data_IF_063747387225
#
_entry.id   IF_063747387225
#
_cell.length_a   1.000
_cell.length_b   1.000
_cell.length_c   1.000
_cell.angle_alpha   90.00
_cell.angle_beta   90.00
_cell.angle_gamma   90.00
#
_symmetry.space_group_name_H-M   'P 1'
#
loop_
_entity.id
_entity.type
_entity.pdbx_description
1 polymer ?
#
# COMPACT_ATOMS: atom_id res chain seq x y z
N UNK A 1 -9.13 -32.12 50.17
CA UNK A 1 -7.90 -31.40 51.05
C UNK A 1 -6.77 -32.04 50.68
N UNK A 2 -5.85 -31.66 49.57
CA UNK A 2 -4.04 -31.31 49.94
C UNK A 2 -4.07 -31.07 48.20
N UNK A 3 -3.34 -30.44 47.77
CA UNK A 3 -2.48 -29.57 46.72
C UNK A 3 -2.29 -28.66 46.40
N UNK A 4 -1.77 -27.57 47.07
CA UNK A 4 -1.29 -26.50 47.15
C UNK A 4 0.14 -25.97 47.67
N UNK A 5 1.64 -26.45 46.94
CA UNK A 5 2.35 -26.51 47.83
C UNK A 5 3.23 -27.14 46.51
N UNK A 6 3.25 -26.10 44.92
CA UNK A 6 4.31 -26.21 44.01
C UNK A 6 4.59 -24.88 43.08
N UNK A 7 4.43 -24.01 43.95
CA UNK A 7 4.58 -22.80 42.89
C UNK A 7 5.62 -21.42 43.46
N UNK A 8 6.47 -21.82 44.67
CA UNK A 8 7.64 -20.82 45.21
C UNK A 8 8.92 -21.45 44.43
N UNK A 9 9.01 -21.98 43.79
CA UNK A 9 10.84 -22.48 43.55
C UNK A 9 11.32 -21.94 42.59
N UNK A 10 10.51 -21.43 41.08
CA UNK A 10 11.11 -20.78 39.65
C UNK A 10 11.46 -19.42 39.91
N UNK A 11 11.61 -18.96 40.73
CA UNK A 11 11.60 -17.35 40.70
C UNK A 11 13.46 -16.66 41.11
N UNK A 12 13.70 -17.83 41.18
CA UNK A 12 15.06 -17.79 42.48
C UNK A 12 16.62 -17.59 41.80
N UNK A 13 16.45 -17.77 40.23
CA UNK A 13 17.44 -18.58 39.28
C UNK A 13 17.82 -17.66 38.28
N UNK A 14 16.88 -16.80 37.86
CA UNK A 14 16.94 -15.45 37.12
C UNK A 14 17.61 -14.26 37.09
N UNK A 15 18.22 -13.96 38.87
CA UNK A 15 19.28 -12.77 39.18
C UNK A 15 20.11 -12.85 38.90
N UNK A 16 20.89 -14.30 38.64
CA UNK A 16 22.64 -13.68 37.96
C UNK A 16 23.17 -13.92 36.84
N UNK A 17 22.30 -13.67 36.02
CA UNK A 17 22.67 -13.37 34.07
C UNK A 17 22.93 -11.84 34.34
N UNK A 18 22.71 -10.86 35.00
CA UNK A 18 23.09 -9.58 34.95
C UNK A 18 24.10 -8.86 35.71
N UNK A 19 25.56 -9.05 35.54
CA UNK A 19 26.95 -9.06 35.53
C UNK A 19 27.62 -9.67 34.59
N UNK A 20 27.63 -8.62 33.32
CA UNK A 20 28.57 -9.10 32.39
C UNK A 20 29.26 -7.51 31.70
N UNK A 21 29.58 -6.70 32.40
CA UNK A 21 30.35 -5.15 32.37
C UNK A 21 31.51 -5.67 31.24
N UNK A 22 30.97 -5.60 29.62
CA UNK A 22 32.46 -5.63 29.20
C UNK A 22 32.62 -4.04 28.61
N UNK A 23 33.38 -3.47 29.49
CA UNK A 23 33.97 -2.02 28.76
C UNK A 23 35.11 -2.36 27.56
N UNK A 24 34.14 -2.18 26.29
CA UNK A 24 35.19 -2.19 25.29
C UNK A 24 36.56 -0.99 25.14
N UNK A 25 37.46 -1.05 25.17
CA UNK A 25 38.44 0.08 25.06
C UNK A 25 38.27 0.75 23.29
N UNK A 26 37.63 1.87 23.44
CA UNK A 26 37.46 2.61 22.33
C UNK A 26 38.88 2.80 21.60
N UNK A 27 39.21 1.58 20.55
CA UNK A 27 40.14 2.06 19.69
C UNK A 27 40.50 3.43 19.00
N UNK A 28 41.58 4.38 19.04
CA UNK A 28 41.44 5.66 17.99
C UNK A 28 40.90 5.49 16.68
N UNK A 29 40.27 5.98 16.52
CA UNK A 29 40.00 5.74 14.82
C UNK A 29 41.17 6.86 13.98
N UNK A 30 42.17 5.96 13.07
CA UNK A 30 43.07 6.61 12.21
C UNK A 30 42.29 7.60 11.49
N UNK A 31 42.72 8.71 11.20
CA UNK A 31 42.09 9.12 9.87
C UNK A 31 42.60 8.74 8.92
N UNK A 32 41.41 8.91 8.14
CA UNK A 32 41.55 8.16 6.21
C UNK A 32 42.11 9.19 5.60
N UNK A 33 42.98 8.81 4.72
CA UNK A 33 43.86 9.56 4.09
C UNK A 33 42.92 10.44 3.03
N UNK A 34 42.46 11.74 2.39
CA UNK A 34 41.87 12.46 1.40
C UNK A 34 41.73 11.25 0.21
N UNK A 35 40.44 10.57 0.04
CA UNK A 35 40.51 10.33 -1.24
C UNK A 35 40.45 11.46 -2.12
N UNK A 36 41.37 11.25 -3.50
CA UNK A 36 41.35 12.55 -4.77
C UNK A 36 39.96 12.43 -5.25
N UNK A 37 39.37 13.42 -5.04
CA UNK A 37 37.66 13.01 -6.00
C UNK A 37 38.30 13.09 -7.83
N UNK A 38 37.43 12.19 -8.45
CA UNK A 38 37.53 12.53 -9.58
C UNK A 38 37.10 13.44 -9.93
N UNK A 39 37.48 13.94 -11.66
CA UNK A 39 37.40 15.45 -12.07
C UNK A 39 35.90 15.45 -12.29
N UNK A 40 35.09 16.45 -11.82
CA UNK A 40 33.46 16.30 -12.29
C UNK A 40 33.46 16.66 -13.38
N UNK A 41 32.81 15.70 -14.55
CA UNK A 41 32.22 16.29 -15.88
C UNK A 41 31.94 17.69 -15.97
N UNK A 42 31.95 18.33 -16.96
CA UNK A 42 31.09 19.63 -17.44
C UNK A 42 29.49 19.36 -17.28
N UNK A 43 28.83 20.14 -17.07
CA UNK A 43 27.31 20.01 -17.12
C UNK A 43 26.52 19.92 -18.92
N UNK A 44 26.00 19.24 -18.67
CA UNK A 44 25.47 18.83 -20.22
C UNK A 44 24.30 20.07 -20.41
N UNK A 45 24.89 20.55 -21.79
CA UNK A 45 23.77 21.68 -22.32
C UNK A 45 22.69 21.57 -22.26
N UNK A 46 21.62 22.08 -22.20
CA UNK A 46 19.98 21.81 -22.17
C UNK A 46 19.86 21.80 -23.30
N UNK A 47 18.79 20.87 -24.14
CA UNK A 47 18.22 20.67 -25.20
C UNK A 47 17.45 21.87 -25.84
N UNK A 48 17.86 22.26 -26.67
CA UNK A 48 17.42 23.19 -27.62
C UNK A 48 15.56 22.76 -28.02
N UNK A 49 14.49 23.62 -27.41
CA UNK A 49 13.15 23.21 -28.08
C UNK A 49 12.65 23.70 -29.44
N UNK A 50 12.81 23.16 -30.10
CA UNK A 50 11.57 23.75 -31.17
C UNK A 50 10.31 24.89 -30.88
N UNK A 51 10.20 25.56 -31.90
CA UNK A 51 9.04 26.47 -31.65
C UNK A 51 7.91 25.56 -31.72
N UNK A 52 6.55 25.44 -31.38
CA UNK A 52 5.18 24.97 -30.88
C UNK A 52 4.34 25.77 -32.02
N UNK A 53 4.06 25.13 -33.04
CA UNK A 53 2.84 25.47 -34.18
C UNK A 53 1.66 25.72 -33.33
N UNK A 54 1.32 27.25 -33.82
CA UNK A 54 -0.29 27.31 -33.26
C UNK A 54 -1.56 26.85 -33.84
N UNK A 55 -2.26 26.45 -33.96
CA UNK A 55 -3.38 25.71 -34.45
C UNK A 55 -4.50 26.35 -33.84
N UNK A 56 -5.70 26.99 -34.97
CA UNK A 56 -6.72 27.97 -35.11
C UNK A 56 -7.82 27.45 -34.75
N UNK A 57 -8.43 27.88 -34.04
CA UNK A 57 -9.96 27.56 -33.26
C UNK A 57 -11.19 27.34 -34.85
N UNK A 58 -11.89 25.87 -33.83
CA UNK A 58 -12.68 25.38 -34.80
C UNK A 58 -14.31 26.22 -35.28
N UNK A 59 -14.63 26.41 -36.04
CA UNK A 59 -16.31 26.83 -36.04
C UNK A 59 -17.20 26.27 -35.51
N UNK A 60 -18.31 26.49 -34.81
CA UNK A 60 -19.31 26.58 -33.83
C UNK A 60 -20.27 25.79 -35.12
N UNK A 61 -20.72 24.54 -34.78
CA UNK A 61 -21.55 23.67 -35.32
C UNK A 61 -22.78 23.70 -34.85
N UNK A 62 -23.78 24.29 -35.17
CA UNK A 62 -25.29 24.28 -34.33
C UNK A 62 -26.29 23.29 -35.11
N UNK A 63 -26.18 21.98 -34.42
CA UNK A 63 -27.43 20.94 -35.32
C UNK A 63 -27.90 21.20 -33.79
N UNK A 64 -29.49 20.88 -33.56
CA UNK A 64 -30.17 20.16 -32.72
C UNK A 64 -30.55 18.51 -33.12
N UNK A 65 -30.20 17.94 -31.66
CA UNK A 65 -30.03 16.99 -31.62
C UNK A 65 -31.50 16.25 -31.59
N UNK A 66 -32.03 14.73 -31.89
CA UNK A 66 -33.32 14.12 -31.68
C UNK A 66 -33.18 14.02 -30.19
N UNK A 67 -34.70 13.91 -30.03
CA UNK A 67 -35.02 13.24 -28.15
C UNK A 67 -34.16 11.82 -27.86
N UNK A 68 -33.69 11.80 -27.19
CA UNK A 68 -33.11 10.52 -26.56
C UNK A 68 -33.97 9.55 -25.60
N UNK A 69 -33.99 8.53 -26.42
CA UNK A 69 -34.79 7.42 -25.65
C UNK A 69 -33.76 7.21 -24.40
N UNK A 70 -34.88 7.19 -22.87
CA UNK A 70 -34.80 6.96 -21.71
C UNK A 70 -33.90 5.61 -21.90
N UNK A 71 -32.67 5.45 -21.62
CA UNK A 71 -32.59 3.90 -21.45
C UNK A 71 -32.50 4.04 -19.94
N UNK A 72 -32.40 2.47 -19.08
CA UNK A 72 -32.52 2.67 -17.64
C UNK A 72 -31.45 3.43 -16.92
N UNK A 73 -31.05 4.14 -16.22
CA UNK A 73 -30.06 4.62 -15.96
C UNK A 73 -28.87 3.02 -15.43
N UNK A 74 -27.59 3.45 -16.33
CA UNK A 74 -26.88 2.25 -15.76
C UNK A 74 -26.39 1.68 -14.87
N UNK A 75 -26.57 0.96 -14.23
CA UNK A 75 -26.30 0.28 -12.46
C UNK A 75 -24.60 0.79 -12.41
N UNK A 76 -24.36 1.57 -10.67
CA UNK A 76 -23.67 2.04 -10.23
C UNK A 76 -22.11 1.12 -10.90
N UNK A 77 -20.98 1.88 -11.61
CA UNK A 77 -19.96 1.04 -11.96
C UNK A 77 -19.12 -0.08 -11.14
N UNK A 78 -19.43 -0.14 -9.85
CA UNK A 78 -19.18 -0.25 -8.35
C UNK A 78 -19.65 -1.91 -8.32
N UNK A 79 -20.61 -2.16 -8.52
CA UNK A 79 -21.80 -2.98 -8.44
C UNK A 79 -21.31 -4.38 -9.66
N UNK A 80 -20.92 -3.53 -10.64
CA UNK A 80 -20.56 -4.50 -11.97
C UNK A 80 -18.91 -4.86 -11.55
N UNK A 81 -17.65 -4.79 -10.56
CA UNK A 81 -16.57 -5.42 -10.39
C UNK A 81 -16.75 -6.26 -9.03
N UNK A 82 -17.83 -5.91 -8.40
CA UNK A 82 -17.98 -7.27 -7.21
C UNK A 82 -18.13 -8.01 -7.63
N UNK A 83 -19.53 -8.12 -8.84
CA UNK A 83 -20.24 -9.47 -9.18
C UNK A 83 -18.92 -9.99 -10.06
N UNK A 84 -17.66 -9.51 -10.46
CA UNK A 84 -16.84 -10.72 -11.65
C UNK A 84 -15.84 -10.59 -10.56
N UNK A 85 -15.47 -10.78 -9.67
CA UNK A 85 -14.24 -11.34 -9.20
C UNK A 85 -13.96 -12.41 -9.05
N UNK A 86 -12.54 -12.65 -10.29
CA UNK A 86 -11.97 -13.78 -10.99
C UNK A 86 -11.62 -14.43 -9.88
N UNK A 87 -11.94 -15.82 -9.85
CA UNK A 87 -11.44 -16.66 -8.95
C UNK A 87 -10.03 -17.16 -9.53
N UNK A 88 -9.74 -16.95 -10.70
CA UNK A 88 -8.24 -16.86 -11.42
C UNK A 88 -7.02 -16.97 -9.84
N UNK A 89 -6.11 -17.95 -10.19
CA UNK A 89 -5.15 -18.05 -9.24
C UNK A 89 -5.11 -19.28 -8.06
N UNK A 90 -4.30 -19.49 -6.91
CA UNK A 90 -4.17 -20.68 -7.25
C UNK A 90 -3.99 -20.10 -5.37
N UNK A 91 -4.05 -18.84 -4.80
CA UNK A 91 -3.67 -18.60 -3.23
C UNK A 91 -4.97 -17.66 -3.27
N UNK A 92 -5.35 -17.81 -2.06
CA UNK A 92 -6.43 -16.77 -2.00
C UNK A 92 -5.94 -15.20 -1.05
N UNK A 93 -6.35 -14.17 -1.90
CA UNK A 93 -5.94 -12.98 -1.81
C UNK A 93 -5.79 -12.61 -0.32
N UNK A 94 -6.60 -13.18 1.10
CA UNK A 94 -6.81 -12.53 2.22
C UNK A 94 -5.93 -12.93 2.77
N UNK A 95 -5.58 -14.35 2.34
CA UNK A 95 -3.64 -15.04 2.89
C UNK A 95 -2.57 -14.18 2.50
N UNK A 96 -2.49 -12.81 2.09
CA UNK A 96 -1.39 -12.32 2.00
C UNK A 96 -1.65 -11.02 2.95
N UNK A 97 -2.83 -10.74 3.75
CA UNK A 97 -3.44 -10.12 4.65
C UNK A 97 -3.04 -10.54 6.06
N UNK A 98 -2.94 -10.77 7.17
CA UNK A 98 -2.60 -11.11 8.29
C UNK A 98 -3.24 -9.74 9.30
N UNK A 99 -4.10 -9.41 8.56
CA UNK A 99 -4.70 -8.21 10.00
C UNK A 99 -5.24 -8.42 11.34
N UNK A 100 -5.41 -9.88 11.67
CA UNK A 100 -5.00 -10.10 13.33
C UNK A 100 -4.23 -9.38 13.91
N UNK A 101 -2.75 -9.83 13.04
CA UNK A 101 -1.84 -9.76 14.28
C UNK A 101 -1.06 -8.25 13.87
N UNK A 102 -2.37 -7.16 13.56
CA UNK A 102 -1.32 -6.17 13.18
C UNK A 102 -2.44 -4.89 13.44
N UNK A 103 -1.94 -3.98 14.29
CA UNK A 103 -3.08 -2.83 14.87
C UNK A 103 -2.71 -1.46 14.21
N UNK A 104 -1.39 -1.41 13.66
CA UNK A 104 -1.12 0.42 13.16
C UNK A 104 0.05 -0.48 11.97
N UNK A 105 -0.01 0.37 10.98
CA UNK A 105 1.16 0.36 9.69
C UNK A 105 1.48 1.75 9.08
N UNK A 106 2.35 1.42 8.75
CA UNK A 106 3.30 2.67 7.96
C UNK A 106 3.30 2.66 6.32
N UNK A 107 2.83 3.41 5.48
CA UNK A 107 2.98 2.97 4.16
C UNK A 107 3.47 4.26 3.16
N UNK A 108 4.23 3.86 2.40
CA UNK A 108 4.41 4.45 1.49
C UNK A 108 4.12 4.67 0.41
N UNK A 109 3.14 5.37 -0.12
CA UNK A 109 2.47 5.47 -1.02
C UNK A 109 3.40 6.37 -2.21
N UNK A 110 3.70 5.74 -3.54
CA UNK A 110 4.06 6.12 -4.61
C UNK A 110 3.65 6.20 -5.61
N UNK A 111 2.88 7.34 -6.58
CA UNK A 111 2.01 7.74 -7.55
C UNK A 111 2.86 8.59 -8.81
N UNK A 112 2.51 8.28 -9.99
CA UNK A 112 3.87 9.02 -11.12
C UNK A 112 2.88 9.95 -11.84
N UNK A 113 3.30 11.16 -11.85
CA UNK A 113 2.47 12.36 -12.41
C UNK A 113 3.55 12.82 -13.31
N UNK A 114 3.25 12.59 -14.64
CA UNK A 114 4.37 12.96 -16.03
C UNK A 114 5.67 12.47 -15.69
N UNK A 115 5.85 10.97 -14.94
CA UNK A 115 7.11 10.87 -14.94
C UNK A 115 7.97 11.06 -13.33
N UNK A 116 7.11 11.80 -12.89
CA UNK A 116 7.82 12.09 -11.32
C UNK A 116 6.99 11.52 -10.75
N UNK A 117 8.09 10.85 -9.14
CA UNK A 117 7.29 10.45 -8.34
C UNK A 117 6.30 11.37 -7.19
N UNK A 118 5.27 11.72 -7.09
CA UNK A 118 5.05 11.89 -6.11
C UNK A 118 5.12 10.81 -4.85
N UNK A 119 5.29 11.35 -3.50
CA UNK A 119 5.57 10.09 -2.53
C UNK A 119 4.37 10.96 -1.44
N UNK A 120 3.60 10.11 -1.32
CA UNK A 120 3.09 10.20 0.58
C UNK A 120 3.17 9.12 1.19
N UNK A 121 3.59 9.60 2.31
CA UNK A 121 3.41 8.67 3.62
C UNK A 121 2.29 8.49 4.27
N UNK A 122 1.82 7.74 4.44
CA UNK A 122 0.29 7.00 5.27
C UNK A 122 0.27 6.53 6.28
N UNK A 123 -0.23 6.63 7.60
CA UNK A 123 -0.21 5.66 8.61
C UNK A 123 -1.86 5.30 8.89
N UNK A 124 -1.83 4.17 8.73
CA UNK A 124 -2.77 3.06 8.80
C UNK A 124 -3.11 2.46 10.07
N UNK A 125 -4.46 2.09 10.58
CA UNK A 125 -5.00 1.37 11.40
C UNK A 125 -6.18 0.25 10.88
N UNK A 126 -6.08 -1.10 11.46
CA UNK A 126 -6.43 -1.81 11.46
C UNK A 126 -7.46 -2.41 12.69
N UNK A 127 -9.08 -2.64 12.26
CA UNK A 127 -9.62 -3.03 13.29
C UNK A 127 -10.48 -3.87 12.73
N UNK A 128 -11.31 -4.87 13.45
CA UNK A 128 -12.49 -5.67 13.66
C UNK A 128 -13.65 -4.86 13.73
N UNK A 129 -14.34 -4.45 12.78
CA UNK A 129 -15.80 -3.92 13.09
C UNK A 129 -17.15 -4.39 12.09
N UNK A 130 -18.51 -4.06 12.23
CA UNK A 130 -19.83 -4.20 12.24
C UNK A 130 -20.33 -3.16 11.09
N UNK A 131 -20.44 -3.76 9.71
CA UNK A 131 -21.33 -2.80 8.88
C UNK A 131 -22.03 -4.14 8.04
N UNK A 132 -23.34 -3.67 7.74
CA UNK A 132 -24.34 -3.97 7.06
C UNK A 132 -24.59 -5.34 7.76
N UNK A 133 -24.67 -6.00 9.17
CA UNK A 133 -24.51 -7.18 9.59
C UNK A 133 -23.60 -7.89 9.16
N UNK A 134 -22.55 -7.39 8.75
CA UNK A 134 -21.58 -8.22 8.55
C UNK A 134 -19.97 -8.17 9.53
N UNK A 135 -19.38 -8.49 9.38
CA UNK A 135 -18.22 -8.95 10.38
C UNK A 135 -16.99 -8.14 9.63
N UNK A 136 -16.08 -7.37 9.34
CA UNK A 136 -14.94 -7.00 8.23
C UNK A 136 -14.16 -5.99 8.70
N UNK A 137 -13.08 -6.12 8.25
CA UNK A 137 -11.80 -5.62 8.26
C UNK A 137 -12.38 -3.89 7.97
N UNK A 138 -12.33 -3.18 9.48
CA UNK A 138 -11.93 -1.43 9.00
C UNK A 138 -10.73 -1.09 9.23
N UNK A 139 -10.18 -0.44 7.77
CA UNK A 139 -8.79 0.06 7.60
C UNK A 139 -9.20 1.52 7.70
N UNK A 140 -8.29 2.20 8.79
CA UNK A 140 -8.04 4.23 8.45
C UNK A 140 -6.93 4.52 8.17
N UNK A 141 -6.89 4.82 7.20
CA UNK A 141 -5.43 5.95 6.64
C UNK A 141 -5.02 7.01 7.21
N UNK A 142 -4.42 7.54 7.95
CA UNK A 142 -4.00 9.41 7.56
C UNK A 142 -3.22 9.60 6.58
N UNK A 143 -2.92 10.89 5.87
CA UNK A 143 -1.77 11.17 4.96
C UNK A 143 -2.34 13.11 5.01
N UNK A 144 -0.54 13.26 4.39
CA UNK A 144 -0.94 14.82 4.32
C UNK A 144 -0.55 14.64 3.04
N UNK A 145 -1.81 15.33 1.72
CA UNK A 145 -1.98 15.40 0.43
C UNK A 145 -2.00 16.90 0.37
N UNK A 146 -0.84 17.72 -0.20
CA UNK A 146 -0.80 19.28 -0.82
C UNK A 146 -1.39 19.64 0.12
N UNK A 147 -0.44 19.69 1.51
CA UNK A 147 -0.91 20.45 3.02
C UNK A 147 -2.38 20.02 3.65
N UNK A 148 -3.10 19.10 3.17
CA UNK A 148 -4.69 19.08 3.55
C UNK A 148 -4.45 17.39 4.17
N UNK A 149 -4.90 17.37 5.56
CA UNK A 149 -5.07 15.77 6.22
C UNK A 149 -6.16 15.15 5.66
N UNK A 150 -5.54 14.26 5.17
CA UNK A 150 -6.24 13.61 4.22
C UNK A 150 -6.80 11.89 5.30
N UNK A 151 -8.02 11.54 5.36
CA UNK A 151 -8.42 10.64 5.81
C UNK A 151 -9.19 9.54 4.99
N UNK A 152 -9.08 8.45 4.66
CA UNK A 152 -9.14 7.28 4.47
C UNK A 152 -9.83 6.28 4.86
N UNK A 153 -11.13 6.00 4.96
CA UNK A 153 -11.33 4.60 5.55
C UNK A 153 -12.28 3.92 4.80
N UNK A 154 -12.29 2.23 4.89
CA UNK A 154 -12.56 1.47 4.50
C UNK A 154 -12.94 0.35 5.30
N UNK A 155 -13.66 -0.18 4.09
CA UNK A 155 -14.44 -1.43 5.24
C UNK A 155 -14.74 -2.98 4.09
N UNK A 156 -13.37 -3.42 4.55
CA UNK A 156 -13.00 -4.38 3.38
C UNK A 156 -13.46 -5.86 4.17
N UNK A 157 -14.32 -6.89 3.23
CA UNK A 157 -15.22 -8.19 3.84
C UNK A 157 -13.96 -9.41 4.10
N UNK A 158 -13.73 -9.91 5.42
CA UNK A 158 -12.46 -10.68 5.30
C UNK A 158 -12.59 -11.91 4.40
N UNK A 159 -13.37 -12.65 3.81
CA UNK A 159 -12.72 -13.63 2.89
C UNK A 159 -12.39 -13.35 1.67
N UNK A 160 -12.31 -12.07 1.15
CA UNK A 160 -12.10 -11.90 0.01
C UNK A 160 -11.68 -10.20 -0.12
N UNK A 161 -11.43 -9.44 0.53
CA UNK A 161 -11.37 -7.90 0.90
C UNK A 161 -12.06 -7.18 -0.33
N UNK A 162 -13.42 -7.60 0.09
CA UNK A 162 -14.15 -6.81 -1.01
C UNK A 162 -14.14 -5.50 -0.46
N UNK A 163 -14.39 -4.34 -1.01
CA UNK A 163 -15.04 -3.04 -0.57
C UNK A 163 -16.25 -3.31 -0.46
N UNK A 164 -17.21 -2.84 0.75
CA UNK A 164 -17.94 -2.69 1.58
C UNK A 164 -18.85 -1.30 1.47
N UNK A 165 -17.50 -0.62 1.91
CA UNK A 165 -18.17 1.12 2.04
C UNK A 165 -16.48 1.71 1.75
N UNK A 166 -16.54 3.14 1.52
CA UNK A 166 -15.39 3.96 1.52
C UNK A 166 -15.89 5.03 2.37
N UNK A 167 -15.14 5.74 2.70
CA UNK A 167 -15.37 7.40 3.68
C UNK A 167 -14.00 7.76 3.01
N UNK A 168 -13.89 8.89 2.08
CA UNK A 168 -12.26 9.73 2.57
C UNK A 168 -13.01 11.64 2.88
N UNK A 169 -12.41 11.54 3.71
CA UNK A 169 -12.63 13.08 4.05
C UNK A 169 -10.96 13.75 3.66
N UNK A 170 -11.27 15.59 3.53
CA UNK A 170 -10.20 15.86 3.44
C UNK A 170 -10.66 16.99 4.68
N UNK A 171 -9.88 17.37 5.39
CA UNK A 171 -9.88 18.74 6.50
C UNK A 171 -11.15 18.22 7.07
N UNK A 172 -11.76 17.17 7.40
CA UNK A 172 -12.84 16.73 8.49
C UNK A 172 -13.98 16.61 7.48
N UNK A 173 -13.89 17.18 5.92
CA UNK A 173 -15.18 17.26 5.27
C UNK A 173 -15.17 15.89 4.24
N UNK A 174 -16.18 15.09 4.22
CA UNK A 174 -16.50 13.98 3.22
C UNK A 174 -16.56 14.56 1.80
N UNK A 175 -15.43 14.07 1.31
CA UNK A 175 -15.60 14.42 -0.16
C UNK A 175 -15.31 13.23 -1.34
N UNK A 176 -15.64 12.12 -0.36
CA UNK A 176 -15.97 10.85 -0.90
C UNK A 176 -16.41 9.32 -0.10
N UNK A 177 -17.58 8.82 -0.91
CA UNK A 177 -18.08 7.63 -0.14
C UNK A 177 -18.32 6.54 -0.44
N UNK A 178 -17.43 6.60 -2.17
CA UNK A 178 -17.53 5.48 -3.36
C UNK A 178 -16.30 4.58 -3.07
N UNK A 179 -16.36 3.04 -2.96
CA UNK A 179 -15.37 2.52 -2.83
C UNK A 179 -14.08 2.98 -3.81
N UNK A 180 -12.90 2.78 -3.66
CA UNK A 180 -12.01 3.02 -5.05
C UNK A 180 -11.68 2.21 -5.74
N UNK A 181 -11.83 2.47 -6.82
CA UNK A 181 -11.16 1.28 -8.24
C UNK A 181 -9.68 0.65 -7.74
N UNK A 182 -8.94 1.76 -7.15
CA UNK A 182 -7.70 1.55 -6.90
C UNK A 182 -7.41 2.07 -5.64
N UNK A 183 -6.66 0.91 -4.76
CA UNK A 183 -5.85 1.48 -3.24
C UNK A 183 -5.20 0.58 -3.08
N UNK A 184 -4.83 1.28 -1.70
CA UNK A 184 -4.33 0.22 -0.56
C UNK A 184 -4.97 -1.00 -0.28
N UNK A 185 -4.41 -2.11 -0.29
CA UNK A 185 -4.97 -3.38 0.39
C UNK A 185 -6.24 -4.28 -0.76
N UNK A 186 -6.13 -3.77 -1.84
CA UNK A 186 -7.09 -4.07 -3.45
C UNK A 186 -8.34 -3.46 -2.90
N UNK A 187 -8.39 -2.23 -2.64
CA UNK A 187 -10.24 -1.40 -2.82
C UNK A 187 -9.57 -1.59 -4.42
N UNK A 188 -10.99 -1.75 -5.61
CA UNK A 188 -11.46 -2.26 -6.54
C UNK A 188 -11.02 -3.43 -7.49
N UNK A 189 -10.14 -4.23 -6.52
CA UNK A 189 -9.69 -5.74 -7.17
C UNK A 189 -11.05 -6.70 -7.99
N UNK A 190 -10.79 -7.04 -8.70
CA UNK A 190 -11.42 -8.11 -9.78
C UNK A 190 -11.30 -9.52 -9.42
N UNK A 191 -10.50 -9.48 -8.10
CA UNK A 191 -9.59 -11.17 -8.32
C UNK A 191 -9.68 -11.63 -7.14
N UNK A 192 -10.83 -12.49 -6.50
CA UNK A 192 -10.54 -13.28 -4.92
C UNK A 192 -9.18 -14.16 -4.88
N UNK A 193 -8.74 -14.40 -5.55
CA UNK A 193 -7.06 -15.10 -5.57
C UNK A 193 -6.47 -14.92 -6.37
N UNK A 194 -4.74 -15.18 -6.03
CA UNK A 194 -3.61 -14.55 -7.02
C UNK A 194 -3.01 -15.75 -7.11
N UNK A 195 -2.04 -15.73 -8.11
CA UNK A 195 -0.96 -16.42 -8.89
C UNK A 195 -0.17 -16.82 -8.09
N UNK A 196 0.80 -17.38 -7.19
CA UNK A 196 2.21 -17.63 -7.04
C UNK A 196 3.48 -17.47 -8.34
N UNK A 197 4.28 -16.55 -8.42
CA UNK A 197 5.03 -16.08 -9.87
C UNK A 197 6.65 -15.95 -8.70
N UNK A 198 6.56 -16.93 -7.60
CA UNK A 198 7.89 -17.35 -7.79
C UNK A 198 8.91 -16.20 -6.77
N UNK A 199 9.84 -16.38 -6.23
CA UNK A 199 10.35 -15.87 -5.48
C UNK A 199 11.42 -14.77 -6.02
N UNK A 200 11.86 -13.46 -5.23
CA UNK A 200 12.15 -12.21 -5.54
C UNK A 200 13.12 -12.01 -4.96
N UNK A 201 14.23 -11.07 -5.41
CA UNK A 201 14.59 -9.97 -4.05
C UNK A 201 14.11 -8.50 -4.56
N UNK A 202 13.58 -8.02 -3.63
CA UNK A 202 12.63 -6.85 -3.43
C UNK A 202 13.65 -5.82 -2.32
N UNK A 203 14.15 -4.51 -2.94
CA UNK A 203 14.39 -3.59 -2.38
C UNK A 203 13.06 -1.93 -2.10
N UNK A 204 12.44 -2.33 -0.57
CA UNK A 204 11.38 -1.53 -0.48
C UNK A 204 12.06 0.01 0.63
N UNK A 205 11.32 0.62 1.29
CA UNK A 205 11.39 2.02 1.87
C UNK A 205 12.21 1.03 3.23
N UNK A 206 11.68 -0.19 3.66
CA UNK A 206 11.79 -0.62 4.91
C UNK A 206 13.44 -1.32 4.92
N UNK A 207 13.73 -1.59 3.66
CA UNK A 207 15.21 -2.30 3.72
C UNK A 207 14.58 -3.35 2.51
N UNK A 208 16.03 -4.25 1.91
CA UNK A 208 16.26 -4.88 0.88
C UNK A 208 15.97 -6.27 1.33
N UNK A 209 15.21 -7.30 0.74
CA UNK A 209 14.84 -8.91 0.90
C UNK A 209 15.16 -9.68 0.45
N UNK A 210 15.97 -10.65 0.39
CA UNK A 210 15.87 -11.95 -0.34
C UNK A 210 15.25 -12.71 -0.56
N UNK A 211 14.33 -13.34 -1.45
CA UNK A 211 13.25 -14.22 -1.80
C UNK A 211 11.91 -14.04 -1.12
N UNK A 212 11.63 -12.78 -1.09
CA UNK A 212 9.91 -12.61 -0.84
C UNK A 212 8.94 -13.02 -1.77
N UNK A 213 8.29 -13.72 -1.71
CA UNK A 213 7.03 -14.12 -2.26
C UNK A 213 6.38 -13.02 -3.25
N UNK A 214 5.97 -13.80 -4.73
CA UNK A 214 5.52 -12.62 -5.38
C UNK A 214 4.35 -13.13 -5.92
N UNK A 215 3.35 -12.42 -5.86
CA UNK A 215 1.77 -12.92 -6.65
C UNK A 215 1.25 -12.04 -7.31
N UNK A 216 0.61 -12.81 -8.63
CA UNK A 216 0.02 -11.56 -9.43
C UNK A 216 -1.86 -11.98 -9.40
N UNK A 217 -2.58 -10.79 -9.27
CA UNK A 217 -3.79 -10.57 -9.52
C UNK A 217 -3.90 -9.83 -11.08
N UNK A 218 -5.06 -9.43 -11.01
CA UNK A 218 -5.74 -8.81 -12.65
C UNK A 218 -4.73 -7.74 -12.70
N UNK A 219 -4.80 -6.60 -11.86
CA UNK A 219 -4.05 -5.82 -12.20
C UNK A 219 -2.68 -5.18 -10.78
N UNK A 220 -2.76 -5.94 -9.90
CA UNK A 220 -1.82 -5.87 -8.97
C UNK A 220 -1.19 -7.19 -8.81
N UNK A 221 0.31 -6.73 -7.97
CA UNK A 221 1.23 -7.58 -7.86
C UNK A 221 1.88 -7.38 -6.39
N UNK A 222 2.04 -8.53 -5.32
CA UNK A 222 2.63 -8.39 -4.13
C UNK A 222 3.39 -8.94 -3.96
N UNK A 223 4.36 -8.52 -3.17
CA UNK A 223 5.50 -9.19 -2.50
C UNK A 223 5.18 -9.36 -1.14
N UNK A 224 5.46 -10.64 -0.51
CA UNK A 224 5.34 -10.85 1.01
C UNK A 224 6.11 -11.69 1.65
N UNK A 225 6.76 -11.41 3.19
CA UNK A 225 7.20 -12.31 3.77
C UNK A 225 6.55 -12.80 4.41
N UNK A 226 6.90 -14.71 4.57
CA UNK A 226 6.22 -15.06 5.50
C UNK A 226 5.93 -14.94 6.96
N UNK A 227 7.24 -14.10 7.62
CA UNK A 227 6.88 -13.44 8.65
C UNK A 227 6.28 -12.18 8.91
N UNK A 228 6.07 -11.40 7.74
CA UNK A 228 5.17 -10.25 7.89
C UNK A 228 3.48 -10.38 7.82
N UNK A 229 2.69 -9.27 8.40
CA UNK A 229 1.45 -9.73 8.51
C UNK A 229 1.03 -9.33 7.31
N UNK A 230 1.46 -8.32 6.70
CA UNK A 230 1.24 -7.35 5.74
C UNK A 230 2.56 -7.75 3.92
N UNK A 231 1.74 -7.43 2.62
CA UNK A 231 3.13 -7.76 1.77
C UNK A 231 4.25 -6.21 2.38
N UNK A 232 5.23 -6.62 1.85
CA UNK A 232 6.22 -5.56 1.69
C UNK A 232 5.84 -4.62 0.60
N UNK A 233 5.53 -4.98 -0.24
CA UNK A 233 5.22 -4.07 -1.56
C UNK A 233 3.61 -4.60 -2.13
N UNK A 234 3.20 -3.76 -2.64
CA UNK A 234 2.42 -3.94 -3.77
C UNK A 234 2.16 -2.93 -5.09
N UNK A 235 2.40 -3.28 -6.04
CA UNK A 235 2.05 -2.15 -7.73
C UNK A 235 0.86 -2.21 -7.95
N UNK A 236 0.00 -1.50 -8.11
CA UNK A 236 -1.53 -1.31 -9.11
C UNK A 236 -1.26 -0.74 -10.31
N UNK A 237 -1.37 -1.71 -11.17
CA UNK A 237 -1.35 -1.56 -12.44
C UNK A 237 -2.76 -1.19 -13.31
N UNK A 238 -2.92 -0.07 -14.54
CA UNK A 238 -3.48 -0.47 -15.56
C UNK A 238 -2.88 -0.43 -16.82
N UNK A 239 -3.01 -1.98 -17.27
CA UNK A 239 -2.54 -2.66 -18.59
C UNK A 239 -0.60 -2.36 -18.45
N UNK A 240 -0.13 -2.28 -18.96
CA UNK A 240 1.33 -1.93 -18.76
C UNK A 240 1.62 -0.63 -17.63
N UNK A 241 0.97 0.12 -17.43
CA UNK A 241 1.38 1.94 -16.40
C UNK A 241 1.35 1.03 -15.03
N UNK A 242 2.68 1.72 -14.48
CA UNK A 242 2.12 1.17 -12.82
C UNK A 242 1.37 2.71 -12.72
N UNK A 243 0.21 2.40 -12.22
CA UNK A 243 -0.30 3.50 -11.75
C UNK A 243 -0.08 4.47 -10.08
N UNK A 244 0.17 3.18 -8.91
CA UNK A 244 0.33 3.62 -8.03
C UNK A 244 1.54 2.20 -7.55
N UNK A 245 2.35 2.34 -6.51
CA UNK A 245 3.11 1.54 -5.74
C UNK A 245 2.90 2.02 -4.61
N UNK A 246 2.64 0.87 -3.37
CA UNK A 246 2.46 0.72 -1.84
C UNK A 246 3.75 0.21 -1.41
N UNK A 247 4.76 0.69 -0.21
CA UNK A 247 5.78 -0.06 0.10
C UNK A 247 6.04 0.02 1.95
N UNK A 248 5.33 -1.16 2.90
CA UNK A 248 5.64 -0.96 3.94
C UNK A 248 6.66 -0.29 4.22
N UNK A 249 7.01 0.73 5.31
CA UNK A 249 7.93 1.46 5.81
C UNK A 249 7.67 0.83 7.49
N UNK A 250 6.80 0.58 7.98
CA UNK A 250 6.37 -0.01 9.42
C UNK A 250 5.22 -0.62 9.77
N UNK A 251 5.11 -1.17 10.60
CA UNK A 251 4.26 -1.55 11.91
C UNK A 251 3.98 -2.08 13.14
N UNK A 252 2.95 -1.99 13.58
CA UNK A 252 3.16 -2.81 15.16
C UNK A 252 1.99 -3.59 15.50
#
# INVERSE_FOLDING_TARGET
MKNKILAFFVIAAIAVLMLGCFAAKKQPVQPTPPQEQPPVAPPAQPPTVPPSEEKQPYPPNNKSAPPQETNPPPAPVQAVLDANLSSSGDFAVKSLFEFDKSKKMTMRKVTYDKGYPNIVETTGNVAEDSRDGAVMWKMTTGSIESGNDVVETIWLSKEALVCHGYEKTVQGTVVSTTCPLLGPFGSGRTSKNVKFDGYQNIIVSLGTFDGAKKYEGDNVTYWKLDEKPFPIKYVINNGSNVQETFELTGWT
#
